data_IF_645290822861
#
_entry.id   IF_645290822861
#
_cell.length_a   1.000
_cell.length_b   1.000
_cell.length_c   1.000
_cell.angle_alpha   90.00
_cell.angle_beta   90.00
_cell.angle_gamma   90.00
#
_symmetry.space_group_name_H-M   'P 1'
#
loop_
_entity.id
_entity.type
_entity.pdbx_description
1 polymer ?
#
# COMPACT_ATOMS: atom_id res chain seq x y z
N UNK A 1 -0.44 -18.79 6.69
CA UNK A 1 1.22 -18.22 6.32
C UNK A 1 1.54 -18.32 5.06
N UNK A 2 1.32 -19.09 4.25
CA UNK A 2 0.98 -19.17 2.48
C UNK A 2 0.01 -18.25 1.60
N UNK A 3 -0.59 -17.54 2.40
CA UNK A 3 -1.48 -16.65 1.60
C UNK A 3 -0.47 -15.40 1.43
N UNK A 4 0.49 -15.09 1.61
CA UNK A 4 1.45 -13.64 1.77
C UNK A 4 2.36 -13.59 0.82
N UNK A 5 2.74 -15.01 0.66
CA UNK A 5 4.15 -15.33 -0.37
C UNK A 5 3.19 -15.36 -1.61
N UNK A 6 1.56 -15.59 -1.71
CA UNK A 6 1.53 -15.23 -3.66
C UNK A 6 1.14 -14.03 -3.71
N UNK A 7 0.38 -13.05 -2.87
CA UNK A 7 0.17 -11.20 -2.48
C UNK A 7 1.42 -10.84 -3.01
N UNK A 8 2.41 -11.49 -2.42
CA UNK A 8 4.19 -10.55 -2.75
C UNK A 8 4.34 -11.04 -4.19
N UNK A 9 4.46 -11.97 -5.11
CA UNK A 9 4.57 -11.83 -6.43
C UNK A 9 3.75 -11.83 -7.28
N UNK A 10 2.24 -11.62 -6.95
CA UNK A 10 1.39 -11.42 -7.91
C UNK A 10 1.55 -10.53 -8.89
N UNK A 11 2.53 -8.89 -8.18
CA UNK A 11 2.19 -7.97 -8.55
C UNK A 11 3.40 -7.46 -9.73
N UNK A 12 3.97 -8.84 -9.43
CA UNK A 12 5.41 -8.68 -10.39
C UNK A 12 5.14 -9.30 -11.75
N UNK A 13 4.66 -10.42 -11.32
CA UNK A 13 3.80 -11.38 -12.51
C UNK A 13 3.02 -11.19 -12.95
N UNK A 14 2.01 -10.06 -12.67
CA UNK A 14 1.25 -8.82 -13.60
C UNK A 14 1.87 -8.46 -14.32
N UNK A 15 2.49 -7.39 -14.09
CA UNK A 15 4.29 -6.58 -14.14
C UNK A 15 4.12 -7.42 -15.68
N UNK A 16 5.34 -8.52 -15.50
CA UNK A 16 6.28 -9.15 -15.94
C UNK A 16 5.02 -9.52 -17.54
N UNK A 17 3.57 -10.45 -17.04
CA UNK A 17 2.85 -10.61 -18.34
C UNK A 17 2.31 -9.39 -18.90
N UNK A 18 1.74 -8.52 -18.32
CA UNK A 18 1.56 -7.48 -19.29
C UNK A 18 2.89 -6.40 -19.94
N UNK A 19 3.82 -6.91 -19.83
CA UNK A 19 4.85 -6.56 -20.52
C UNK A 19 5.49 -7.46 -21.67
N UNK A 20 5.50 -8.50 -21.15
CA UNK A 20 5.25 -9.95 -22.17
C UNK A 20 4.18 -9.48 -23.33
N UNK A 21 2.81 -9.28 -22.94
CA UNK A 21 1.40 -9.03 -23.96
C UNK A 21 2.10 -7.54 -24.97
N UNK A 22 2.17 -6.74 -24.15
CA UNK A 22 2.71 -5.15 -24.80
C UNK A 22 3.70 -5.34 -25.65
N UNK A 23 5.11 -6.28 -25.39
CA UNK A 23 6.23 -6.50 -26.55
C UNK A 23 5.47 -7.44 -27.31
N UNK A 24 4.79 -8.42 -27.52
CA UNK A 24 4.19 -9.11 -28.89
C UNK A 24 3.19 -8.61 -28.87
N UNK A 25 2.62 -7.15 -28.73
CA UNK A 25 1.40 -7.22 -29.46
C UNK A 25 2.58 -5.68 -30.62
N UNK A 26 3.89 -5.67 -30.63
CA UNK A 26 4.79 -4.75 -30.87
C UNK A 26 3.90 -3.38 -30.78
N UNK A 27 3.03 -3.15 -29.31
CA UNK A 27 2.38 -2.36 -29.27
C UNK A 27 3.50 -0.73 -28.97
N UNK A 28 2.98 0.04 -30.07
CA UNK A 28 3.62 1.43 -30.49
C UNK A 28 3.16 2.27 -29.11
N UNK A 29 4.26 3.16 -28.55
CA UNK A 29 3.66 4.43 -28.23
C UNK A 29 2.87 5.73 -29.02
N UNK A 30 2.04 6.44 -28.46
CA UNK A 30 1.37 7.28 -29.46
C UNK A 30 2.63 8.37 -30.54
N UNK A 31 2.19 8.74 -30.84
CA UNK A 31 3.04 9.41 -31.93
C UNK A 31 4.09 10.89 -31.08
N UNK A 32 4.51 11.48 -31.57
CA UNK A 32 5.84 12.19 -30.54
C UNK A 32 5.19 13.29 -30.06
N UNK A 33 4.10 13.87 -30.70
CA UNK A 33 3.29 15.00 -29.29
C UNK A 33 2.91 14.12 -28.44
N UNK A 34 2.14 13.20 -28.55
CA UNK A 34 0.65 12.58 -27.47
C UNK A 34 2.04 11.59 -26.25
N UNK A 35 3.10 11.23 -27.05
CA UNK A 35 4.18 10.56 -26.32
C UNK A 35 4.58 11.48 -25.02
N UNK A 36 4.69 12.85 -25.06
CA UNK A 36 4.69 14.45 -24.26
C UNK A 36 4.09 14.02 -23.14
N UNK A 37 2.67 14.14 -23.37
CA UNK A 37 1.59 14.53 -22.71
C UNK A 37 1.63 12.90 -21.53
N UNK A 38 1.69 11.57 -22.15
CA UNK A 38 1.73 10.45 -21.80
C UNK A 38 2.82 10.70 -20.71
N UNK A 39 4.31 10.91 -21.02
CA UNK A 39 4.82 10.76 -19.84
C UNK A 39 4.57 12.06 -19.03
N UNK A 40 4.22 13.36 -19.39
CA UNK A 40 3.93 14.67 -18.39
C UNK A 40 3.09 13.68 -17.41
N UNK A 41 1.85 12.75 -17.70
CA UNK A 41 1.08 12.79 -16.87
C UNK A 41 1.21 11.61 -15.92
N UNK A 42 1.89 10.59 -16.48
CA UNK A 42 2.59 9.15 -15.77
C UNK A 42 3.69 10.23 -14.72
N UNK A 43 4.28 10.63 -15.00
CA UNK A 43 5.61 11.35 -13.90
C UNK A 43 4.93 12.43 -12.89
N UNK A 44 4.01 12.85 -13.45
CA UNK A 44 2.78 13.74 -12.02
C UNK A 44 2.15 12.51 -11.47
N UNK A 45 1.04 11.35 -11.90
CA UNK A 45 0.64 10.56 -11.11
C UNK A 45 1.81 9.47 -10.13
N UNK A 46 3.23 9.49 -10.72
CA UNK A 46 3.99 8.51 -10.16
C UNK A 46 4.48 9.96 -8.51
N UNK A 47 4.58 10.95 -9.17
CA UNK A 47 5.01 12.24 -8.10
C UNK A 47 4.08 12.36 -6.91
N UNK A 48 2.91 12.24 -7.24
CA UNK A 48 1.49 12.38 -6.57
C UNK A 48 1.64 10.80 -5.74
N UNK A 49 1.87 10.01 -6.15
CA UNK A 49 1.43 8.42 -5.18
C UNK A 49 3.01 8.63 -4.51
N UNK A 50 4.45 9.04 -4.80
CA UNK A 50 5.92 9.12 -4.00
C UNK A 50 5.02 10.00 -2.77
N UNK A 51 4.85 10.82 -3.15
CA UNK A 51 4.74 12.04 -2.29
C UNK A 51 3.18 11.10 -0.94
N UNK A 52 2.14 10.46 -1.31
CA UNK A 52 1.19 9.83 -0.23
C UNK A 52 2.19 8.86 0.09
N UNK A 53 3.02 8.18 -0.55
CA UNK A 53 3.48 7.13 0.00
C UNK A 53 4.58 7.32 1.12
N UNK A 54 5.40 8.57 0.53
CA UNK A 54 6.25 8.95 1.74
C UNK A 54 5.36 9.51 2.74
N UNK A 55 4.41 10.15 2.81
CA UNK A 55 3.31 11.27 4.13
C UNK A 55 2.90 9.62 4.80
N UNK A 56 3.05 8.53 4.13
CA UNK A 56 2.36 7.35 5.05
C UNK A 56 3.53 6.74 5.70
N UNK A 57 4.43 6.40 5.07
CA UNK A 57 5.71 5.66 6.04
C UNK A 57 6.20 6.98 6.87
N UNK A 58 6.29 8.20 6.61
CA UNK A 58 6.07 8.90 8.26
C UNK A 58 5.65 9.21 8.80
N UNK A 59 3.73 9.33 8.80
CA UNK A 59 3.05 8.37 9.68
C UNK A 59 3.09 7.35 10.43
N UNK A 60 3.76 6.34 10.40
CA UNK A 60 4.21 5.01 10.64
C UNK A 60 4.87 5.17 11.51
N UNK A 61 6.38 6.09 11.24
CA UNK A 61 7.71 6.14 12.03
C UNK A 61 6.96 7.06 13.46
N UNK A 62 6.04 7.88 12.99
CA UNK A 62 6.38 9.35 13.80
C UNK A 62 5.21 8.54 15.08
N UNK A 63 4.56 7.45 15.16
CA UNK A 63 3.42 6.88 15.68
C UNK A 63 4.13 5.82 16.53
N UNK A 64 5.01 5.75 17.15
CA UNK A 64 5.34 4.55 17.94
C UNK A 64 4.70 4.02 19.27
N UNK A 65 4.60 5.48 19.81
CA UNK A 65 3.54 5.14 20.90
C UNK A 65 1.92 4.69 20.97
N UNK A 66 1.80 4.59 19.51
CA UNK A 66 0.22 4.31 19.31
C UNK A 66 0.01 2.87 19.71
N UNK A 67 -1.08 2.43 20.07
CA UNK A 67 -1.31 0.95 20.42
C UNK A 67 -1.40 0.05 19.66
N UNK A 68 -2.02 0.56 18.47
CA UNK A 68 -1.92 0.09 16.96
C UNK A 68 -0.40 -0.12 16.40
N UNK A 69 0.19 0.51 16.70
CA UNK A 69 1.69 0.79 15.99
C UNK A 69 2.41 -0.32 17.10
N UNK A 70 2.02 -0.06 18.45
CA UNK A 70 3.02 -1.34 19.23
C UNK A 70 2.06 -2.47 18.77
N UNK A 71 0.56 -2.94 18.55
CA UNK A 71 0.23 -4.39 18.59
C UNK A 71 0.80 -4.69 16.75
N UNK A 72 1.21 -3.62 16.23
CA UNK A 72 1.93 -4.59 14.50
C UNK A 72 3.04 -4.36 15.25
N UNK A 73 4.28 -3.93 15.89
CA UNK A 73 5.93 -4.11 15.57
C UNK A 73 5.71 -5.57 16.68
N UNK A 74 5.13 -5.65 18.02
CA UNK A 74 5.21 -7.08 18.22
C UNK A 74 4.61 -7.86 17.70
N UNK A 75 3.85 -8.02 17.07
CA UNK A 75 3.37 -8.86 15.99
C UNK A 75 4.81 -9.59 14.50
N UNK A 76 5.45 -7.98 14.41
CA UNK A 76 6.39 -8.18 13.29
C UNK A 76 5.54 -7.85 12.14
N UNK A 77 4.47 -7.34 12.18
CA UNK A 77 4.04 -6.87 10.46
C UNK A 77 4.40 -5.61 10.18
N UNK A 78 5.10 -4.77 11.25
CA UNK A 78 4.82 -3.26 10.83
C UNK A 78 6.35 -3.28 10.19
N UNK A 79 7.36 -4.11 10.08
CA UNK A 79 8.33 -4.32 9.21
C UNK A 79 7.76 -4.90 7.46
N UNK A 80 7.13 -5.85 7.57
CA UNK A 80 6.26 -5.64 6.21
C UNK A 80 5.98 -4.90 5.94
N UNK A 81 4.80 -3.68 6.36
CA UNK A 81 4.37 -2.95 6.03
C UNK A 81 4.86 -1.48 5.49
N UNK A 82 6.29 -1.28 5.96
CA UNK A 82 7.34 -0.66 6.06
C UNK A 82 7.87 -1.31 4.42
N UNK A 83 7.90 -2.68 4.30
CA UNK A 83 8.35 -3.27 2.69
C UNK A 83 7.49 -2.90 1.84
N UNK A 84 6.42 -3.19 2.13
CA UNK A 84 5.27 -2.93 1.21
C UNK A 84 5.38 -1.76 0.90
N UNK A 85 5.52 -0.49 1.45
CA UNK A 85 5.19 0.70 1.30
C UNK A 85 7.11 1.26 0.38
N UNK A 86 7.61 0.84 0.89
CA UNK A 86 9.14 1.47 -0.19
C UNK A 86 9.25 0.62 -1.29
N UNK A 87 8.28 -0.55 -1.42
CA UNK A 87 8.27 -1.21 -3.21
C UNK A 87 8.07 -0.20 -3.52
N UNK A 88 6.70 0.26 -3.86
CA UNK A 88 5.98 1.27 -4.63
C UNK A 88 6.65 2.24 -4.68
N UNK A 89 7.23 3.01 -3.49
CA UNK A 89 8.12 4.04 -3.44
C UNK A 89 9.19 4.38 -4.42
N UNK A 90 9.83 3.09 -4.56
CA UNK A 90 10.94 3.05 -5.47
C UNK A 90 10.65 3.08 -6.56
N UNK A 91 9.88 2.19 -6.98
CA UNK A 91 8.98 2.15 -8.71
C UNK A 91 8.48 3.43 -9.13
N UNK A 92 7.99 4.07 -7.97
CA UNK A 92 7.38 5.44 -8.30
C UNK A 92 8.76 6.27 -8.54
N UNK A 93 9.73 6.16 -7.70
CA UNK A 93 10.76 7.40 -7.75
C UNK A 93 11.44 7.06 -9.35
N UNK A 94 11.75 5.36 -9.55
CA UNK A 94 12.25 5.18 -11.11
C UNK A 94 10.97 5.97 -12.02
N UNK A 95 9.96 5.26 -12.18
CA UNK A 95 8.76 5.40 -13.13
C UNK A 95 9.19 7.51 -13.09
N UNK A 96 9.15 8.34 -12.85
CA UNK A 96 9.29 9.43 -12.38
C UNK A 96 10.58 10.12 -13.22
N UNK A 97 11.66 9.09 -13.21
CA UNK A 97 12.70 9.53 -13.35
C UNK A 97 13.04 9.01 -15.02
N UNK A 98 12.73 8.23 -14.98
CA UNK A 98 12.22 7.21 -16.42
C UNK A 98 11.40 7.98 -17.39
N UNK A 99 10.25 8.36 -17.14
CA UNK A 99 9.39 9.88 -17.56
C UNK A 99 10.28 10.76 -18.37
N UNK A 100 10.82 11.14 -17.24
CA UNK A 100 12.05 12.78 -17.42
C UNK A 100 12.94 12.07 -18.10
N UNK A 101 13.53 10.98 -18.30
CA UNK A 101 14.62 10.86 -19.28
C UNK A 101 13.77 10.63 -20.37
N UNK A 102 12.79 9.72 -20.70
CA UNK A 102 11.90 9.85 -21.70
C UNK A 102 11.66 11.19 -22.66
N UNK A 103 11.23 12.31 -21.72
CA UNK A 103 11.59 13.76 -21.84
C UNK A 103 12.60 14.10 -22.78
N UNK A 104 14.04 13.91 -21.96
CA UNK A 104 14.92 14.99 -22.98
C UNK A 104 16.25 13.66 -23.65
N UNK A 105 15.83 12.25 -24.07
CA UNK A 105 16.06 11.45 -25.06
C UNK A 105 15.56 11.77 -26.25
N UNK A 106 16.47 11.81 -27.28
CA UNK A 106 15.99 12.07 -28.54
C UNK A 106 14.55 10.84 -28.64
N UNK A 107 13.66 11.57 -29.57
CA UNK A 107 12.68 10.58 -30.05
C UNK A 107 12.80 8.84 -31.20
N UNK A 108 14.21 8.92 -31.29
CA UNK A 108 14.37 7.63 -32.09
C UNK A 108 14.89 6.54 -30.82
N UNK A 109 15.16 6.92 -29.49
CA UNK A 109 15.40 6.37 -28.54
C UNK A 109 14.07 6.10 -27.88
N UNK A 110 13.15 6.64 -27.73
CA UNK A 110 12.09 6.71 -26.84
C UNK A 110 11.09 5.93 -27.53
N UNK A 111 10.98 5.87 -28.66
CA UNK A 111 10.10 4.97 -29.81
C UNK A 111 10.88 3.57 -29.98
N UNK A 112 12.10 3.22 -29.33
CA UNK A 112 12.48 1.70 -29.49
C UNK A 112 11.81 1.17 -28.34
N UNK A 113 11.12 -0.07 -29.22
CA UNK A 113 10.05 -1.48 -28.71
C UNK A 113 11.08 -1.52 -27.36
N UNK A 114 12.41 -1.36 -26.55
CA UNK A 114 12.80 -1.77 -25.38
C UNK A 114 12.39 -0.91 -24.18
N UNK A 115 12.52 0.74 -24.85
CA UNK A 115 11.54 1.63 -23.72
C UNK A 115 10.53 1.79 -23.80
N UNK A 116 9.87 1.51 -24.43
CA UNK A 116 8.55 1.38 -24.74
C UNK A 116 8.11 0.21 -23.49
N UNK A 117 8.71 -0.74 -23.53
CA UNK A 117 8.23 -1.98 -22.93
C UNK A 117 9.09 -2.00 -21.80
N UNK A 118 9.78 -1.30 -21.43
CA UNK A 118 10.45 -0.99 -19.25
C UNK A 118 9.96 0.01 -19.37
N UNK A 119 8.99 0.88 -20.11
CA UNK A 119 8.33 1.96 -19.45
C UNK A 119 7.02 1.62 -19.22
N UNK A 120 6.29 0.14 -19.93
CA UNK A 120 5.17 -0.39 -19.46
C UNK A 120 4.94 -1.03 -18.23
N UNK A 121 6.58 -1.63 -18.29
CA UNK A 121 6.74 -2.69 -16.84
C UNK A 121 6.49 -1.93 -16.12
N UNK A 122 7.52 -0.71 -15.78
CA UNK A 122 7.66 -0.02 -14.15
C UNK A 122 6.55 0.72 -14.04
N UNK A 123 5.46 0.92 -15.38
CA UNK A 123 3.97 1.52 -14.91
C UNK A 123 3.29 0.42 -14.40
N UNK A 124 3.22 -0.51 -15.01
CA UNK A 124 2.05 -1.79 -14.23
C UNK A 124 2.87 -2.13 -13.19
N UNK A 125 4.14 -2.42 -12.65
CA UNK A 125 4.08 -2.69 -11.35
C UNK A 125 3.66 -1.56 -10.53
N UNK A 126 4.24 -0.58 -11.09
CA UNK A 126 3.42 0.62 -9.47
C UNK A 126 2.23 0.51 -9.61
N UNK A 127 0.77 0.55 -10.28
CA UNK A 127 -0.33 0.59 -10.16
C UNK A 127 -0.13 -0.96 -9.34
N UNK A 128 0.29 -2.23 -9.97
CA UNK A 128 0.02 -3.51 -8.97
C UNK A 128 0.71 -2.98 -7.56
N UNK A 129 1.60 -2.72 -7.41
CA UNK A 129 2.33 -2.25 -6.00
C UNK A 129 1.32 -1.48 -5.67
N UNK A 130 0.42 -0.50 -5.71
CA UNK A 130 -0.49 0.60 -5.54
C UNK A 130 -1.90 -0.50 -4.84
N UNK A 131 -2.13 -1.08 -6.04
CA UNK A 131 -3.51 -1.71 -5.33
C UNK A 131 -2.75 -2.80 -4.37
N UNK A 132 -1.73 -3.47 -4.43
CA UNK A 132 -1.31 -4.27 -2.99
C UNK A 132 -1.43 -3.61 -1.47
N UNK A 133 -1.31 -2.45 -1.58
CA UNK A 133 -1.19 -1.41 -0.61
C UNK A 133 -2.20 -1.15 -0.20
N UNK A 134 -3.65 -0.80 -1.25
CA UNK A 134 -4.78 -0.33 -0.94
C UNK A 134 -5.37 -1.89 -0.17
N UNK A 135 -5.48 -3.27 -0.89
CA UNK A 135 -5.49 -4.12 0.21
C UNK A 135 -5.34 -4.27 1.27
N UNK A 136 -3.98 -4.10 1.49
CA UNK A 136 -3.22 -4.28 2.51
C UNK A 136 -3.44 -3.24 3.76
N UNK A 137 -4.38 -2.15 3.43
CA UNK A 137 -4.50 -1.42 4.34
C UNK A 137 -6.27 -1.39 5.03
N UNK A 138 -6.93 -2.37 3.81
CA UNK A 138 -8.38 -2.53 4.19
C UNK A 138 -8.25 -3.33 5.03
N UNK A 139 -7.14 -4.79 4.85
CA UNK A 139 -8.02 -5.31 6.09
C UNK A 139 -6.79 -4.62 7.62
N UNK A 140 -6.15 -3.82 7.04
CA UNK A 140 -5.83 -3.54 8.74
C UNK A 140 -6.62 -2.91 9.28
N UNK A 141 -7.47 -2.05 8.66
CA UNK A 141 -8.65 -0.79 9.22
C UNK A 141 -9.64 -2.68 9.36
N UNK A 142 -9.66 -3.47 8.67
CA UNK A 142 -10.86 -4.54 9.33
C UNK A 142 -10.49 -5.15 10.34
N UNK A 143 -9.26 -5.30 10.64
CA UNK A 143 -8.62 -5.99 11.58
C UNK A 143 -8.54 -4.82 12.96
N UNK A 144 -8.20 -3.66 12.37
CA UNK A 144 -8.33 -2.94 13.72
C UNK A 144 -9.95 -2.76 14.37
N UNK A 145 -11.27 -2.67 13.28
CA UNK A 145 -12.06 -2.13 13.58
C UNK A 145 -12.50 -3.70 14.26
N UNK A 146 -12.27 -4.85 13.99
CA UNK A 146 -12.72 -6.28 14.65
C UNK A 146 -12.23 -6.08 16.43
N UNK A 147 -11.02 -5.91 16.52
CA UNK A 147 -10.00 -6.09 17.62
C UNK A 147 -11.05 -4.67 18.81
N UNK A 148 -11.31 -3.70 18.20
CA UNK A 148 -12.27 -2.45 19.09
C UNK A 148 -13.52 -2.86 19.53
N UNK A 149 -14.41 -3.96 18.66
CA UNK A 149 -15.43 -4.56 19.45
C UNK A 149 -15.00 -5.55 19.99
N UNK A 150 -14.19 -6.43 19.78
CA UNK A 150 -14.20 -7.70 21.00
C UNK A 150 -13.36 -6.72 22.33
N UNK A 151 -12.68 -5.79 22.47
CA UNK A 151 -12.51 -4.92 23.57
C UNK A 151 -13.49 -4.20 24.41
N UNK A 152 -14.57 -3.64 23.35
CA UNK A 152 -15.38 -3.44 24.23
C UNK A 152 -16.38 -4.37 24.44
N UNK A 153 -16.70 -5.53 23.84
CA UNK A 153 -17.99 -6.97 24.76
C UNK A 153 -16.98 -7.14 25.63
N UNK A 154 -15.74 -7.52 25.76
CA UNK A 154 -14.61 -7.75 27.64
C UNK A 154 -15.19 -6.61 28.32
N UNK A 155 -14.79 -5.35 28.15
CA UNK A 155 -15.22 -4.50 29.46
C UNK A 155 -16.53 -4.81 29.52
N UNK A 156 -17.30 -4.98 28.99
CA UNK A 156 -19.21 -4.77 28.83
C UNK A 156 -19.01 -5.90 30.31
N UNK A 157 -18.44 -7.37 29.62
CA UNK A 157 -18.76 -8.38 30.94
C UNK A 157 -18.22 -8.35 31.80
N UNK A 158 -17.17 -7.74 32.07
CA UNK A 158 -15.88 -7.63 33.28
C UNK A 158 -17.21 -6.66 34.12
N UNK A 159 -17.99 -5.66 33.61
CA UNK A 159 -18.43 -4.80 34.26
C UNK A 159 -19.62 -5.40 34.77
N UNK A 160 -20.29 -6.20 34.00
CA UNK A 160 -21.81 -7.13 34.40
C UNK A 160 -21.45 -8.24 35.59
N UNK A 161 -20.46 -8.84 35.56
CA UNK A 161 -19.58 -9.43 36.39
C UNK A 161 -19.27 -8.72 37.52
N UNK A 162 -18.50 -7.85 37.53
CA UNK A 162 -18.32 -6.81 38.83
C UNK A 162 -19.86 -6.21 39.32
N UNK A 163 -20.75 -6.35 38.47
CA UNK A 163 -22.32 -5.52 39.36
C UNK A 163 -22.75 -6.67 40.01
N UNK A 164 -22.67 -7.90 39.05
CA UNK A 164 -23.26 -9.42 40.27
C UNK A 164 -22.78 -9.30 40.89
N UNK A 165 -21.46 -9.81 41.27
CA UNK A 165 -20.80 -10.04 42.33
C UNK A 165 -20.94 -9.03 43.59
N UNK A 166 -21.31 -7.61 43.73
CA UNK A 166 -21.20 -6.56 44.45
C UNK A 166 -22.76 -7.06 45.60
N UNK A 167 -21.80 -7.81 46.87
CA UNK A 167 -22.71 -8.13 48.01
C UNK A 167 -23.99 -7.25 48.15
N UNK A 168 -25.60 -7.92 48.17
CA UNK A 168 -26.69 -6.64 48.04
C UNK A 168 -26.20 -6.33 49.32
N UNK A 169 -26.31 -4.65 49.16
CA UNK A 169 -26.52 -3.94 50.73
C UNK A 169 -26.85 -4.38 51.96
N UNK A 170 -26.26 -5.25 52.60
CA UNK A 170 -27.22 -4.71 54.22
C UNK A 170 -27.94 -4.28 54.10
N UNK A 171 -29.19 -4.58 54.22
CA UNK A 171 -30.60 -3.26 54.44
C UNK A 171 -30.22 -2.57 55.66
N UNK A 172 -30.41 -0.94 55.63
CA UNK A 172 -29.70 -0.03 57.00
C UNK A 172 -31.09 -0.99 57.54
N UNK A 173 -30.23 -1.01 58.61
CA UNK A 173 -30.61 -1.50 60.44
C UNK A 173 -31.56 -0.63 60.63
N UNK A 174 -33.01 -0.29 60.42
CA UNK A 174 -33.74 1.20 61.30
C UNK A 174 -33.91 0.74 62.69
N UNK A 175 -33.80 2.28 63.16
CA UNK A 175 -33.28 2.48 64.74
C UNK A 175 -34.41 1.95 65.64
#
# INVERSE_FOLDING_TARGET
MRQLWIERWYPIAVACVAAAVWHSLEAKLPGADAIRDLYATTMGFAAITVGFLATAMSIVIAAPDSPLVRDLSESGYLSDLVRYLREPFLVGLAVAALCLLGFVVPATVTESTWFSSFWALCTVWLIGGLFRIGVIFVRVIEYIGSQAILRRQQLRRAAQQAASSSPAGTPPQAP
#
